data_IF_600242499275
#
_entry.id   IF_600242499275
#
_cell.length_a   1.000
_cell.length_b   1.000
_cell.length_c   1.000
_cell.angle_alpha   90.00
_cell.angle_beta   90.00
_cell.angle_gamma   90.00
#
_symmetry.space_group_name_H-M   'P 1'
#
loop_
_entity.id
_entity.type
_entity.pdbx_description
1 polymer ?
#
# COMPACT_ATOMS: atom_id res chain seq x y z
N UNK A 1 62.12 -59.76 26.15
CA UNK A 1 61.20 -58.96 26.56
C UNK A 1 60.22 -58.42 25.40
N UNK A 2 59.77 -58.50 24.46
CA UNK A 2 59.40 -57.64 23.46
C UNK A 2 58.36 -56.74 23.73
N UNK A 3 58.72 -55.10 23.32
CA UNK A 3 57.58 -54.14 23.96
C UNK A 3 56.40 -53.94 23.02
N UNK A 4 55.72 -54.19 23.13
CA UNK A 4 54.69 -54.09 22.68
C UNK A 4 53.87 -52.52 22.49
N UNK A 5 53.63 -52.16 21.53
CA UNK A 5 53.24 -50.66 21.14
C UNK A 5 51.82 -50.27 21.13
N UNK A 6 50.75 -50.07 22.12
CA UNK A 6 49.41 -49.77 21.43
C UNK A 6 49.01 -48.97 20.74
N UNK A 7 48.79 -49.12 19.62
CA UNK A 7 48.15 -48.03 18.63
C UNK A 7 46.90 -48.01 18.64
N UNK A 8 46.49 -46.39 19.36
CA UNK A 8 44.96 -45.72 19.63
C UNK A 8 44.61 -45.11 18.04
N UNK A 9 43.60 -45.71 17.52
CA UNK A 9 43.21 -45.07 16.21
C UNK A 9 41.86 -44.80 16.82
N UNK A 10 41.87 -43.12 16.01
CA UNK A 10 41.53 -42.17 16.60
C UNK A 10 40.22 -42.13 15.24
N UNK A 11 39.29 -42.83 15.46
CA UNK A 11 37.77 -42.44 14.39
C UNK A 11 37.75 -40.99 13.92
N UNK A 12 38.24 -40.29 13.43
CA UNK A 12 37.75 -38.90 13.03
C UNK A 12 36.40 -38.71 12.07
N UNK A 13 35.33 -38.66 12.83
CA UNK A 13 34.25 -38.67 12.39
C UNK A 13 34.07 -36.81 11.73
N UNK A 14 34.19 -37.21 10.30
CA UNK A 14 33.59 -36.01 9.22
C UNK A 14 32.30 -35.71 9.01
N UNK A 15 32.34 -34.65 10.28
CA UNK A 15 30.27 -33.77 10.10
C UNK A 15 30.75 -33.00 9.24
N UNK A 16 29.88 -33.85 7.60
CA UNK A 16 29.58 -32.64 6.84
C UNK A 16 28.95 -31.76 7.06
N UNK A 17 29.53 -30.24 6.80
CA UNK A 17 29.16 -29.24 6.96
C UNK A 17 27.79 -28.78 6.34
N UNK A 18 27.10 -28.69 7.17
CA UNK A 18 25.90 -28.35 6.40
C UNK A 18 26.04 -26.57 7.20
N UNK A 19 26.25 -26.46 5.66
CA UNK A 19 26.07 -24.84 5.65
C UNK A 19 24.83 -24.25 6.08
N UNK A 20 25.20 -23.89 7.55
CA UNK A 20 23.56 -23.31 7.82
C UNK A 20 23.63 -21.71 7.25
N UNK A 21 22.55 -21.90 6.56
CA UNK A 21 22.18 -20.44 6.45
C UNK A 21 21.94 -19.55 7.62
N UNK A 22 23.17 -18.39 8.13
CA UNK A 22 22.82 -17.73 9.31
C UNK A 22 21.57 -17.27 9.42
N UNK A 23 20.53 -17.41 10.57
CA UNK A 23 19.55 -17.10 10.43
C UNK A 23 20.21 -15.06 10.37
N UNK A 24 19.02 -14.27 9.07
CA UNK A 24 19.36 -12.85 8.98
C UNK A 24 19.40 -12.27 10.55
N UNK A 25 20.66 -11.73 10.57
CA UNK A 25 21.17 -11.23 12.02
C UNK A 25 19.97 -9.90 11.97
N UNK A 26 19.93 -9.42 13.17
CA UNK A 26 19.76 -8.21 13.25
C UNK A 26 20.43 -7.20 12.57
N UNK A 27 20.64 -7.16 11.83
CA UNK A 27 21.37 -6.14 10.83
C UNK A 27 20.86 -5.05 11.17
N UNK A 28 21.65 -3.94 11.86
CA UNK A 28 21.54 -2.49 11.87
C UNK A 28 20.78 -1.92 12.58
N UNK A 29 20.63 -1.78 13.66
CA UNK A 29 19.78 -0.77 14.63
C UNK A 29 20.54 -0.13 15.10
N UNK A 30 21.59 0.66 14.80
CA UNK A 30 22.69 1.24 15.18
C UNK A 30 22.39 2.94 14.95
N UNK A 31 22.48 4.19 15.79
CA UNK A 31 22.08 5.46 15.92
C UNK A 31 23.49 5.49 14.96
N UNK A 32 23.16 6.83 13.90
CA UNK A 32 24.13 7.03 13.04
C UNK A 32 23.94 8.50 13.23
N UNK A 33 24.55 9.40 13.42
CA UNK A 33 24.86 10.81 13.22
C UNK A 33 24.20 10.84 11.85
N UNK A 34 23.22 11.60 11.42
CA UNK A 34 23.15 12.17 10.01
C UNK A 34 22.85 13.80 9.77
N UNK A 35 23.24 14.19 8.39
CA UNK A 35 23.18 15.64 8.78
C UNK A 35 21.48 15.86 7.45
N UNK A 36 21.21 14.67 6.49
CA UNK A 36 20.32 14.68 6.05
C UNK A 36 19.63 13.15 5.61
N UNK A 37 18.77 13.00 5.73
CA UNK A 37 18.30 11.43 4.87
C UNK A 37 18.52 10.97 3.17
N UNK A 38 18.35 12.43 2.33
CA UNK A 38 18.25 12.63 1.10
C UNK A 38 20.11 12.34 0.83
N UNK A 39 21.06 12.12 1.83
CA UNK A 39 22.18 11.90 1.77
C UNK A 39 22.49 10.64 2.11
N UNK A 40 21.74 9.78 1.78
CA UNK A 40 21.65 8.42 2.66
C UNK A 40 22.14 7.82 3.79
N UNK A 41 21.79 8.97 5.08
CA UNK A 41 21.99 8.51 6.55
C UNK A 41 20.61 8.75 7.08
N UNK A 42 20.05 7.52 8.10
CA UNK A 42 19.19 7.49 8.38
C UNK A 42 18.85 7.71 9.62
N UNK A 43 19.94 8.36 10.46
CA UNK A 43 19.81 8.41 11.92
C UNK A 43 19.83 7.38 12.65
N UNK A 44 19.85 6.37 11.91
CA UNK A 44 19.53 4.87 12.41
C UNK A 44 20.54 3.66 11.70
N UNK A 45 20.86 3.83 9.78
CA UNK A 45 21.17 3.63 9.30
C UNK A 45 22.45 4.31 8.21
N UNK A 46 23.33 4.12 7.80
CA UNK A 46 23.80 4.93 6.99
C UNK A 46 24.04 4.17 5.46
N UNK A 47 22.95 3.80 4.62
CA UNK A 47 23.12 3.40 3.55
C UNK A 47 21.28 3.93 3.10
N UNK A 48 20.38 3.73 3.92
CA UNK A 48 19.02 4.19 3.90
C UNK A 48 18.38 5.36 3.32
N UNK A 49 18.00 5.76 2.55
CA UNK A 49 17.63 6.90 1.72
C UNK A 49 16.66 6.67 0.79
N UNK A 50 15.92 7.46 0.26
CA UNK A 50 14.67 8.30 -0.55
C UNK A 50 15.97 8.53 -1.89
N UNK A 51 16.32 7.08 -2.86
CA UNK A 51 17.20 7.49 -3.89
C UNK A 51 16.42 8.45 -4.79
N UNK A 52 15.31 7.84 -5.20
CA UNK A 52 14.25 8.96 -6.05
C UNK A 52 13.26 8.92 -5.91
N UNK A 53 12.26 10.22 -6.18
CA UNK A 53 10.82 10.50 -6.25
C UNK A 53 10.64 10.53 -7.70
N UNK A 54 10.10 10.06 -8.41
CA UNK A 54 9.36 10.51 -9.67
C UNK A 54 7.67 10.01 -9.81
N UNK A 55 7.43 10.54 -11.03
CA UNK A 55 5.88 11.37 -11.21
C UNK A 55 5.68 11.09 -12.28
N UNK A 56 4.27 11.00 -12.90
CA UNK A 56 3.85 10.79 -14.32
C UNK A 56 2.38 11.45 -14.02
N UNK A 57 2.03 12.24 -15.41
CA UNK A 57 1.10 12.82 -15.50
C UNK A 57 0.12 12.19 -16.13
N UNK A 58 -1.15 11.96 -15.29
CA UNK A 58 -1.76 10.98 -15.26
C UNK A 58 -2.97 11.93 -17.20
N UNK A 59 -2.54 12.84 -17.51
CA UNK A 59 -3.16 13.15 -18.91
C UNK A 59 -2.06 11.81 -19.76
N UNK A 60 -1.06 11.65 -19.73
CA UNK A 60 -0.09 10.84 -20.56
C UNK A 60 -0.09 9.23 -20.19
N UNK A 61 -1.09 8.91 -19.42
CA UNK A 61 -0.84 7.32 -19.16
C UNK A 61 -2.20 6.94 -19.64
N UNK A 62 -1.90 5.95 -19.96
CA UNK A 62 -3.14 4.92 -20.65
C UNK A 62 -2.96 4.40 -19.80
N UNK A 63 -5.23 3.82 -20.16
CA UNK A 63 -5.67 2.52 -18.96
C UNK A 63 -6.23 1.61 -20.17
N UNK A 64 -7.14 1.19 -19.62
CA UNK A 64 -7.85 -0.15 -20.27
C UNK A 64 -8.99 0.07 -19.78
N UNK A 65 -10.01 -0.69 -20.51
CA UNK A 65 -11.73 -0.30 -20.23
C UNK A 65 -12.01 -0.83 -18.83
N UNK A 66 -11.16 -1.21 -17.75
CA UNK A 66 -11.98 -1.90 -16.58
C UNK A 66 -10.57 -0.81 -15.72
N UNK A 67 -9.98 0.46 -16.28
CA UNK A 67 -9.44 1.07 -16.01
C UNK A 67 -7.78 0.53 -15.09
N UNK A 68 -7.11 -0.44 -15.75
CA UNK A 68 -5.95 -0.52 -14.99
C UNK A 68 -5.19 -0.15 -15.67
N UNK A 69 -3.91 0.37 -14.87
CA UNK A 69 -2.78 1.37 -15.70
C UNK A 69 -2.14 0.36 -16.62
N UNK A 70 -1.54 1.11 -17.82
CA UNK A 70 -0.84 0.42 -18.77
C UNK A 70 0.68 1.14 -18.12
N UNK A 71 0.96 0.24 -17.42
CA UNK A 71 2.51 0.19 -16.86
C UNK A 71 3.55 0.96 -17.84
N UNK A 72 3.58 0.31 -19.14
CA UNK A 72 4.46 0.84 -20.36
C UNK A 72 4.55 1.79 -21.03
N UNK A 73 2.91 2.69 -20.37
CA UNK A 73 2.62 3.82 -21.23
C UNK A 73 3.32 5.31 -19.89
N UNK A 74 3.47 4.70 -18.54
CA UNK A 74 4.39 5.68 -18.00
C UNK A 74 5.30 6.72 -18.76
N UNK A 75 5.11 7.83 -18.67
CA UNK A 75 6.45 8.39 -18.76
C UNK A 75 6.97 9.36 -17.53
N UNK A 76 8.13 8.68 -16.84
CA UNK A 76 8.59 9.40 -15.36
C UNK A 76 9.26 10.48 -15.88
N UNK A 77 8.83 11.62 -14.80
CA UNK A 77 9.79 12.58 -14.19
C UNK A 77 10.11 12.40 -13.52
N UNK A 78 11.47 12.82 -12.95
CA UNK A 78 12.33 13.10 -11.88
C UNK A 78 11.80 14.29 -10.84
N UNK A 79 11.74 14.05 -9.57
CA UNK A 79 11.13 15.81 -8.73
C UNK A 79 12.95 16.09 -8.61
N UNK A 80 12.82 17.52 -8.38
CA UNK A 80 13.86 17.74 -8.40
C UNK A 80 13.97 18.35 -6.41
N UNK A 81 14.99 17.80 -6.02
CA UNK A 81 15.45 17.90 -4.12
C UNK A 81 16.06 18.75 -3.99
N UNK A 82 15.78 19.05 -2.96
CA UNK A 82 16.91 20.76 -2.22
C UNK A 82 16.51 20.27 -0.72
N UNK A 83 17.79 20.40 -0.02
CA UNK A 83 17.94 20.33 1.22
C UNK A 83 16.81 21.40 1.64
N UNK A 84 16.40 20.90 2.98
CA UNK A 84 16.13 21.79 4.00
C UNK A 84 16.85 22.72 4.97
N UNK A 85 16.89 23.87 4.41
CA UNK A 85 18.05 24.65 5.32
C UNK A 85 17.45 25.32 6.68
N UNK A 86 16.33 24.49 7.17
CA UNK A 86 16.14 24.55 8.19
C UNK A 86 16.15 23.37 9.29
N UNK A 87 16.26 22.29 8.87
CA UNK A 87 16.36 21.07 8.97
C UNK A 87 17.58 20.78 10.18
N UNK A 88 17.21 20.26 11.33
CA UNK A 88 18.26 20.16 12.22
C UNK A 88 17.90 18.71 13.32
N UNK A 89 18.69 17.58 12.81
CA UNK A 89 18.57 16.46 13.21
C UNK A 89 18.77 16.49 14.85
N UNK A 90 18.10 15.81 15.49
CA UNK A 90 17.64 15.16 17.00
C UNK A 90 17.78 16.73 17.94
N UNK A 91 17.15 18.26 17.25
CA UNK A 91 16.39 18.71 18.14
C UNK A 91 15.04 18.61 18.64
N UNK A 92 15.00 19.19 20.05
CA UNK A 92 13.72 19.54 20.80
C UNK A 92 13.66 20.53 21.96
N UNK A 93 12.61 21.15 21.97
CA UNK A 93 11.47 20.50 22.29
C UNK A 93 10.15 21.39 21.21
N UNK A 94 9.11 20.69 21.34
CA UNK A 94 7.97 20.72 20.09
C UNK A 94 7.42 22.13 20.64
N UNK A 95 7.43 23.22 21.35
CA UNK A 95 6.92 24.50 21.37
C UNK A 95 7.74 25.74 20.98
N UNK A 96 9.16 25.43 20.63
CA UNK A 96 9.61 26.40 19.89
C UNK A 96 10.03 26.38 18.42
N UNK A 97 9.47 25.95 17.47
CA UNK A 97 10.25 26.14 16.32
C UNK A 97 8.49 26.27 15.65
N UNK A 98 7.63 26.96 15.61
CA UNK A 98 6.95 27.93 14.56
C UNK A 98 6.51 29.17 15.64
N UNK A 99 6.66 30.37 14.46
CA UNK A 99 5.41 31.34 14.97
C UNK A 99 4.40 31.04 13.93
N UNK A 100 3.02 31.82 13.78
CA UNK A 100 2.00 31.64 12.87
C UNK A 100 2.43 32.25 11.88
N UNK A 101 3.17 32.80 12.01
CA UNK A 101 3.69 33.46 10.34
C UNK A 101 5.01 32.40 9.54
N UNK A 102 5.04 31.76 9.77
CA UNK A 102 6.12 30.57 9.03
C UNK A 102 4.89 29.63 8.55
N UNK A 103 3.95 29.56 8.97
CA UNK A 103 2.92 28.42 7.96
C UNK A 103 2.44 29.34 6.82
N UNK A 104 2.34 28.45 5.69
CA UNK A 104 1.91 28.67 4.35
C UNK A 104 3.29 29.05 3.57
N UNK A 105 4.54 29.14 4.15
CA UNK A 105 5.66 29.19 3.30
C UNK A 105 5.96 27.54 3.15
N UNK A 106 6.11 27.56 1.53
CA UNK A 106 6.34 25.94 1.09
C UNK A 106 8.37 25.21 1.59
N UNK A 107 8.13 24.55 2.00
CA UNK A 107 9.34 23.73 2.35
C UNK A 107 10.04 24.09 3.90
N UNK A 108 9.06 25.55 3.91
CA UNK A 108 9.67 25.68 5.72
C UNK A 108 8.72 25.54 6.76
N UNK A 109 7.55 25.54 6.75
CA UNK A 109 6.70 25.19 7.64
C UNK A 109 6.63 23.96 8.15
N UNK A 110 7.22 23.14 9.02
CA UNK A 110 7.11 21.60 8.79
C UNK A 110 6.77 21.15 11.13
N UNK A 111 5.61 20.60 11.60
CA UNK A 111 5.19 19.82 12.57
C UNK A 111 6.84 19.24 12.68
N UNK A 112 7.22 19.34 14.62
CA UNK A 112 8.50 19.23 14.71
C UNK A 112 7.96 18.22 15.99
N UNK A 113 6.99 17.69 15.68
CA UNK A 113 6.56 16.83 17.19
C UNK A 113 7.19 15.25 16.69
N UNK A 114 8.41 15.17 16.89
CA UNK A 114 9.11 14.00 16.73
C UNK A 114 8.43 12.82 17.80
N UNK A 115 7.76 13.11 18.49
CA UNK A 115 6.78 11.49 19.17
C UNK A 115 6.67 11.09 18.25
N UNK A 116 5.98 11.51 16.65
CA UNK A 116 5.28 10.60 15.81
C UNK A 116 6.25 9.85 14.76
N UNK A 117 7.99 10.51 15.20
CA UNK A 117 8.70 9.30 14.65
C UNK A 117 9.07 9.73 12.76
N UNK A 118 8.33 10.83 12.37
CA UNK A 118 8.90 11.33 11.07
C UNK A 118 9.49 12.09 10.95
N UNK A 119 10.36 12.46 10.04
CA UNK A 119 11.52 14.08 9.31
C UNK A 119 10.89 14.29 7.90
N UNK A 120 11.53 15.38 7.89
CA UNK A 120 11.22 16.16 6.54
C UNK A 120 12.22 17.08 5.83
N UNK A 121 13.32 16.58 5.82
CA UNK A 121 14.52 16.93 5.92
C UNK A 121 14.86 17.42 4.41
N UNK A 122 13.99 17.35 3.26
CA UNK A 122 13.87 17.85 2.24
C UNK A 122 12.55 18.57 1.66
N UNK A 123 12.88 19.22 0.23
CA UNK A 123 11.67 19.58 -0.64
C UNK A 123 11.65 19.37 -1.53
N UNK A 124 10.95 18.44 -2.09
CA UNK A 124 11.16 18.27 -3.60
C UNK A 124 10.13 19.24 -4.22
N UNK A 125 10.41 19.03 -5.66
CA UNK A 125 9.57 20.00 -7.18
C UNK A 125 9.54 18.84 -7.90
N UNK A 126 7.89 18.93 -8.14
CA UNK A 126 7.35 17.89 -9.39
C UNK A 126 6.84 19.19 -10.76
N UNK A 127 7.90 19.83 -11.12
CA UNK A 127 7.38 20.86 -12.38
C UNK A 127 6.94 19.85 -13.49
N UNK A 128 6.10 20.67 -14.15
CA UNK A 128 4.72 20.36 -15.17
C UNK A 128 3.80 19.15 -14.82
N UNK A 129 3.30 19.34 -13.52
CA UNK A 129 2.41 17.95 -13.19
C UNK A 129 1.03 18.73 -12.67
N UNK A 130 1.22 20.22 -12.11
CA UNK A 130 0.76 21.05 -12.32
C UNK A 130 -0.37 21.27 -14.08
N UNK A 131 -1.61 21.45 -14.00
CA UNK A 131 -2.53 21.90 -14.97
C UNK A 131 -1.99 23.00 -15.41
N UNK A 132 -2.32 23.93 -14.21
CA UNK A 132 -1.93 25.54 -14.76
C UNK A 132 -0.48 26.24 -15.08
N UNK A 133 0.46 25.31 -15.31
CA UNK A 133 2.07 25.35 -15.23
C UNK A 133 2.99 25.47 -13.92
N UNK A 134 2.38 25.70 -12.88
CA UNK A 134 3.26 26.12 -11.32
C UNK A 134 3.38 24.89 -11.15
N UNK A 135 4.59 24.88 -10.32
CA UNK A 135 5.22 23.95 -9.51
C UNK A 135 4.50 23.02 -8.41
N UNK A 136 4.60 22.32 -8.06
CA UNK A 136 4.30 21.40 -7.04
C UNK A 136 5.32 21.20 -6.20
N UNK A 137 5.36 22.19 -5.26
CA UNK A 137 6.16 21.70 -3.85
C UNK A 137 5.67 20.92 -2.92
N UNK A 138 6.21 20.14 -2.65
CA UNK A 138 6.30 19.04 -1.44
C UNK A 138 7.04 18.39 -0.49
N UNK A 139 7.10 18.01 0.38
CA UNK A 139 7.95 17.26 1.61
C UNK A 139 7.39 15.62 1.23
N UNK A 140 8.67 14.68 1.14
CA UNK A 140 8.24 13.43 2.17
C UNK A 140 8.48 13.57 4.01
N UNK A 141 7.68 13.04 4.09
CA UNK A 141 7.93 12.39 5.95
C UNK A 141 7.84 11.30 5.97
N UNK A 142 9.41 10.88 5.92
CA UNK A 142 9.29 9.17 6.26
C UNK A 142 9.55 9.10 7.73
N UNK A 143 9.42 8.01 8.23
CA UNK A 143 9.47 7.80 9.39
C UNK A 143 9.25 6.32 9.88
N UNK A 144 9.68 5.74 11.32
CA UNK A 144 9.80 4.55 11.48
C UNK A 144 9.56 4.51 13.05
N UNK A 145 8.09 4.33 13.68
CA UNK A 145 7.89 3.59 14.32
C UNK A 145 8.19 2.18 14.48
N UNK A 146 8.90 2.19 15.12
CA UNK A 146 9.53 0.61 15.70
C UNK A 146 10.00 -0.08 14.48
N UNK A 147 9.60 -1.44 14.21
CA UNK A 147 10.31 -2.18 13.17
C UNK A 147 9.47 -1.97 11.72
N UNK A 148 7.78 -1.53 11.19
CA UNK A 148 7.94 -0.22 10.24
C UNK A 148 8.38 0.68 9.55
N UNK A 149 7.97 0.89 8.51
CA UNK A 149 8.66 2.01 7.66
C UNK A 149 7.55 2.64 6.85
N UNK A 150 7.34 4.28 7.57
CA UNK A 150 5.96 4.87 6.82
C UNK A 150 6.80 6.29 5.56
N UNK A 151 6.37 6.33 4.92
CA UNK A 151 6.47 7.37 3.86
C UNK A 151 5.19 8.39 3.72
N UNK A 152 4.84 9.89 4.06
CA UNK A 152 3.73 10.17 4.25
C UNK A 152 4.42 11.79 3.18
N UNK A 153 3.09 11.90 1.77
CA UNK A 153 3.79 12.70 1.04
C UNK A 153 2.73 13.98 1.77
N UNK A 154 3.42 15.14 2.15
CA UNK A 154 2.94 16.66 2.26
C UNK A 154 2.77 17.51 1.39
N UNK A 155 1.86 18.25 1.32
CA UNK A 155 1.99 19.25 -0.40
C UNK A 155 1.87 20.75 0.25
N UNK A 156 3.00 21.41 0.12
CA UNK A 156 3.21 22.11 0.31
C UNK A 156 2.21 23.61 -0.59
N UNK A 157 2.59 23.18 -1.90
CA UNK A 157 2.56 24.29 -3.09
C UNK A 157 1.43 23.28 -4.26
N UNK A 158 0.27 23.01 -4.80
CA UNK A 158 -0.08 22.37 -5.41
C UNK A 158 -1.80 22.83 -5.90
N UNK A 159 -2.74 21.67 -6.56
CA UNK A 159 -3.86 21.85 -6.69
C UNK A 159 -4.58 22.18 -5.43
N UNK A 160 -5.68 23.50 -5.55
CA UNK A 160 -6.10 23.86 -3.86
C UNK A 160 -6.97 23.05 -4.49
N UNK A 161 -7.69 22.24 -3.55
CA UNK A 161 -9.10 21.78 -3.67
C UNK A 161 -9.92 21.82 -2.00
N UNK A 162 -11.65 22.26 -2.14
CA UNK A 162 -12.18 22.60 -1.18
C UNK A 162 -13.57 21.63 -0.84
N UNK A 163 -13.39 20.65 -1.80
CA UNK A 163 -14.84 19.20 -1.49
C UNK A 163 -15.70 20.15 -0.95
N UNK A 164 -16.64 21.57 -1.25
CA UNK A 164 -17.64 22.11 -0.94
C UNK A 164 -17.61 22.15 0.14
N UNK A 165 -16.85 22.05 1.06
CA UNK A 165 -16.97 22.02 2.71
C UNK A 165 -17.74 23.22 3.24
N UNK A 166 -18.41 23.48 3.80
CA UNK A 166 -19.37 24.47 4.06
C UNK A 166 -18.35 25.67 4.85
N UNK A 167 -17.80 25.38 5.46
CA UNK A 167 -16.83 26.41 6.20
C UNK A 167 -15.72 27.49 5.35
N UNK A 168 -15.68 26.92 3.73
CA UNK A 168 -14.29 27.07 2.86
C UNK A 168 -13.29 26.35 3.28
N UNK A 169 -12.80 25.55 3.96
CA UNK A 169 -11.55 24.54 3.93
C UNK A 169 -11.42 24.68 2.55
N UNK A 170 -10.09 24.20 2.56
CA UNK A 170 -9.25 23.45 1.27
C UNK A 170 -7.82 23.10 1.92
N UNK A 171 -7.35 22.49 0.77
CA UNK A 171 -6.35 22.03 0.85
C UNK A 171 -5.43 21.81 -0.24
N UNK A 172 -4.17 21.86 -0.32
CA UNK A 172 -3.20 21.77 -1.50
C UNK A 172 -2.98 19.81 -1.87
N UNK A 173 -3.00 20.04 -3.12
CA UNK A 173 -2.88 18.39 -3.60
C UNK A 173 -1.76 18.06 -4.66
N UNK A 174 -1.89 17.14 -5.13
CA UNK A 174 -1.37 16.56 -6.23
C UNK A 174 -2.24 16.16 -6.83
N UNK A 175 -2.46 16.36 -8.44
CA UNK A 175 -3.12 16.11 -9.24
C UNK A 175 -4.00 14.42 -9.56
N UNK A 176 -5.11 14.84 -9.09
CA UNK A 176 -5.78 13.26 -9.04
C UNK A 176 -5.46 12.25 -10.41
N UNK A 177 -5.14 10.76 -9.65
CA UNK A 177 -4.78 10.09 -10.67
C UNK A 177 -2.84 9.89 -11.41
N UNK A 178 -2.24 10.91 -10.98
CA UNK A 178 -1.09 11.27 -10.78
C UNK A 178 -0.18 10.17 -10.51
N UNK A 179 0.48 9.24 -11.28
CA UNK A 179 1.47 8.38 -10.78
C UNK A 179 2.59 8.63 -10.13
N UNK A 180 2.93 7.97 -8.97
CA UNK A 180 4.14 8.21 -8.13
C UNK A 180 4.90 7.24 -8.11
N UNK A 181 6.23 7.26 -8.24
CA UNK A 181 6.66 6.02 -7.65
C UNK A 181 8.17 6.70 -6.74
N UNK A 182 8.54 6.00 -5.53
CA UNK A 182 9.66 6.20 -4.75
C UNK A 182 10.42 4.98 -4.52
N UNK A 183 11.56 5.24 -4.69
CA UNK A 183 12.81 4.34 -4.83
C UNK A 183 13.47 4.15 -3.43
N UNK A 184 13.34 3.53 -2.81
CA UNK A 184 13.87 3.54 -1.24
C UNK A 184 15.26 2.43 -1.62
N UNK A 185 16.29 3.34 -1.20
CA UNK A 185 17.66 2.56 -1.18
C UNK A 185 17.63 2.02 0.32
N UNK A 186 18.04 0.69 0.72
CA UNK A 186 17.36 -0.49 1.89
C UNK A 186 18.06 -1.59 1.80
N UNK A 187 18.89 -2.18 2.38
CA UNK A 187 19.15 -3.69 2.64
C UNK A 187 18.22 -3.86 3.69
N UNK A 188 17.59 -3.44 4.73
CA UNK A 188 16.17 -3.62 5.44
C UNK A 188 14.61 -3.63 4.72
N UNK A 189 14.42 -2.39 4.09
CA UNK A 189 13.22 -2.49 3.51
C UNK A 189 13.43 -3.74 2.50
N UNK A 190 14.92 -3.89 1.80
CA UNK A 190 14.80 -4.74 0.38
C UNK A 190 15.26 -6.14 1.18
N UNK A 191 15.03 -6.37 2.06
CA UNK A 191 14.74 -7.84 2.45
C UNK A 191 13.76 -8.07 3.36
N UNK A 192 13.19 -7.55 4.22
CA UNK A 192 12.01 -7.49 5.17
C UNK A 192 10.67 -6.79 4.60
N UNK A 193 10.73 -6.09 3.43
CA UNK A 193 9.26 -5.25 3.36
C UNK A 193 8.48 -6.54 3.12
N UNK A 194 7.52 -6.56 4.45
CA UNK A 194 6.36 -7.49 4.45
C UNK A 194 5.25 -7.38 4.03
N UNK A 195 4.37 -6.88 4.65
CA UNK A 195 2.73 -6.10 3.93
C UNK A 195 3.04 -4.54 3.53
N UNK A 196 2.54 -4.40 2.68
CA UNK A 196 2.62 -2.59 2.23
C UNK A 196 1.16 -2.19 2.47
N UNK A 197 0.80 -1.07 2.78
CA UNK A 197 -0.21 -0.46 2.01
C UNK A 197 0.28 1.15 2.30
N UNK A 198 -0.80 1.64 1.34
CA UNK A 198 -1.80 2.80 1.26
C UNK A 198 -2.53 3.12 0.78
N UNK A 199 -2.75 4.70 0.74
CA UNK A 199 -3.80 5.40 -0.29
C UNK A 199 -3.57 5.78 -1.23
N UNK A 200 -3.09 4.44 -1.94
CA UNK A 200 -2.69 5.16 -4.04
C UNK A 200 -3.22 3.68 -4.46
N UNK A 201 -4.07 4.11 -5.98
CA UNK A 201 -4.71 2.93 -6.92
C UNK A 201 -3.46 2.65 -7.81
N UNK A 202 -3.24 1.60 -8.26
CA UNK A 202 -2.26 0.73 -8.93
C UNK A 202 -1.36 0.48 -8.40
N UNK A 203 -1.32 -0.12 -6.98
CA UNK A 203 -0.45 -0.68 -6.18
C UNK A 203 0.71 -1.27 -6.57
N UNK A 204 1.87 -1.06 -6.64
CA UNK A 204 2.82 -1.82 -7.21
C UNK A 204 4.05 -1.60 -6.08
N UNK A 205 4.89 -2.71 -5.75
CA UNK A 205 6.12 -2.77 -5.03
C UNK A 205 7.16 -3.86 -6.51
N UNK A 206 8.14 -3.12 -6.51
CA UNK A 206 9.32 -3.80 -6.91
C UNK A 206 10.45 -4.32 -5.97
N UNK A 207 10.88 -5.15 -5.96
CA UNK A 207 12.43 -4.47 -5.51
C UNK A 207 13.43 -5.65 -5.96
N UNK A 208 14.63 -5.22 -5.81
CA UNK A 208 15.79 -5.44 -6.76
C UNK A 208 17.46 -5.12 -5.69
N UNK A 209 18.35 -5.84 -6.51
CA UNK A 209 19.62 -5.82 -5.84
C UNK A 209 20.30 -5.03 -6.82
N UNK A 210 20.91 -3.75 -6.60
CA UNK A 210 21.93 -2.86 -7.20
C UNK A 210 23.05 -3.50 -7.53
N UNK A 211 23.94 -2.46 -8.54
CA UNK A 211 25.13 -3.21 -8.64
C UNK A 211 26.34 -3.09 -7.16
N UNK A 212 25.63 -2.22 -7.08
CA UNK A 212 26.33 -1.69 -5.85
C UNK A 212 26.27 -2.63 -4.21
N UNK A 213 25.56 -3.76 -4.54
CA UNK A 213 25.04 -4.51 -3.90
C UNK A 213 23.91 -4.18 -2.77
N UNK A 214 23.44 -3.11 -2.63
CA UNK A 214 22.05 -2.64 -2.23
C UNK A 214 20.98 -2.57 -2.45
N UNK A 215 19.85 -2.97 -1.69
CA UNK A 215 18.31 -3.13 -2.32
C UNK A 215 17.99 -1.73 -2.36
N UNK A 216 17.20 -1.58 -4.05
CA UNK A 216 16.42 -0.62 -4.65
C UNK A 216 14.84 -1.18 -4.51
N UNK A 217 14.53 -0.93 -3.35
CA UNK A 217 12.88 -0.90 -3.58
C UNK A 217 12.16 -0.07 -3.81
N UNK A 218 11.61 -0.42 -4.70
CA UNK A 218 10.00 0.68 -5.62
C UNK A 218 8.91 0.73 -5.29
N UNK A 219 8.43 1.48 -5.07
CA UNK A 219 7.53 1.45 -4.54
C UNK A 219 6.43 2.36 -5.08
N UNK A 220 5.43 1.98 -6.10
CA UNK A 220 4.08 2.86 -7.06
C UNK A 220 2.84 2.40 -6.42
N UNK A 221 2.13 3.99 -6.83
CA UNK A 221 0.47 4.02 -7.14
C UNK A 221 0.56 5.32 -7.74
N UNK A 222 -1.31 5.40 -8.17
CA UNK A 222 -1.43 6.68 -8.31
C UNK A 222 -2.56 7.14 -7.45
N UNK A 223 -2.47 8.51 -7.39
CA UNK A 223 -3.21 9.32 -6.22
C UNK A 223 -4.38 9.17 -6.22
N UNK A 224 -5.05 8.91 -5.55
CA UNK A 224 -6.41 9.10 -5.11
C UNK A 224 -7.17 9.46 -3.77
N UNK A 225 -7.44 11.00 -4.09
CA UNK A 225 -7.85 10.97 -2.40
C UNK A 225 -8.70 10.82 -1.13
N UNK A 226 -8.28 10.57 -0.22
CA UNK A 226 -9.10 9.85 0.45
C UNK A 226 -9.66 10.84 1.74
N UNK A 227 -10.81 10.08 1.88
CA UNK A 227 -11.61 11.05 2.69
C UNK A 227 -11.79 10.77 4.52
N UNK A 228 -10.94 11.58 4.98
CA UNK A 228 -10.95 10.47 6.44
C UNK A 228 -11.63 11.68 8.00
N UNK A 229 -11.41 11.47 8.93
CA UNK A 229 -11.98 11.93 10.07
C UNK A 229 -13.78 12.13 10.20
N UNK A 230 -14.16 11.35 10.81
CA UNK A 230 -15.38 10.42 10.75
C UNK A 230 -16.04 11.59 12.01
N UNK A 231 -16.57 12.79 11.60
CA UNK A 231 -17.62 13.66 12.09
C UNK A 231 -19.13 13.38 12.28
N UNK A 232 -20.16 13.83 13.47
CA UNK A 232 -21.04 13.58 13.43
C UNK A 232 -21.99 15.46 13.71
N UNK A 233 -23.17 15.37 12.21
CA UNK A 233 -23.95 16.65 12.17
C UNK A 233 -23.87 17.33 14.25
N UNK A 234 -24.00 18.38 14.35
CA UNK A 234 -23.89 19.01 15.72
C UNK A 234 -23.13 18.41 16.86
N UNK A 235 -22.35 17.39 16.54
CA UNK A 235 -20.99 17.10 17.53
C UNK A 235 -20.17 17.71 17.56
N UNK A 236 -19.70 18.27 18.89
CA UNK A 236 -17.88 18.45 18.89
C UNK A 236 -17.17 17.64 18.34
N UNK A 237 -15.87 17.66 18.00
CA UNK A 237 -15.15 16.88 17.06
C UNK A 237 -14.07 16.31 18.56
N UNK A 238 -14.53 15.07 18.30
CA UNK A 238 -13.52 14.44 19.56
C UNK A 238 -12.59 12.74 18.94
N UNK A 239 -10.88 13.49 18.56
CA UNK A 239 -10.50 12.54 18.67
C UNK A 239 -10.63 10.93 18.89
N UNK A 240 -10.60 11.21 19.68
CA UNK A 240 -10.66 9.45 20.50
C UNK A 240 -11.83 8.93 20.39
N UNK A 241 -12.66 9.55 19.88
CA UNK A 241 -14.11 8.74 19.18
C UNK A 241 -13.99 8.40 17.65
N UNK A 242 -13.13 8.92 17.17
CA UNK A 242 -13.40 9.12 15.41
C UNK A 242 -13.27 7.88 14.96
N UNK A 243 -12.86 6.70 15.02
CA UNK A 243 -13.09 5.24 15.02
C UNK A 243 -14.54 4.59 15.08
N UNK A 244 -15.50 5.06 16.16
CA UNK A 244 -16.81 4.79 16.36
C UNK A 244 -17.62 5.95 15.76
N UNK A 245 -17.21 7.20 15.25
CA UNK A 245 -18.07 7.96 14.87
C UNK A 245 -18.40 7.50 13.17
N UNK A 246 -17.46 6.96 12.91
CA UNK A 246 -17.14 6.63 11.23
C UNK A 246 -18.28 5.25 11.42
N UNK A 247 -18.45 4.48 12.29
CA UNK A 247 -20.11 3.82 12.54
C UNK A 247 -21.22 4.51 12.24
N UNK A 248 -21.25 5.61 12.41
CA UNK A 248 -22.37 6.22 13.04
C UNK A 248 -22.95 6.88 11.31
N UNK A 249 -24.55 6.58 11.10
CA UNK A 249 -24.66 6.82 9.91
C UNK A 249 -25.01 8.23 8.95
N UNK A 250 -24.73 9.29 9.84
CA UNK A 250 -24.28 10.25 9.39
C UNK A 250 -23.67 11.23 9.26
N UNK A 251 -22.18 10.46 9.50
CA UNK A 251 -20.94 10.30 9.83
C UNK A 251 -20.37 11.14 7.92
N UNK A 252 -19.65 12.36 8.43
CA UNK A 252 -19.19 12.76 6.83
C UNK A 252 -17.64 13.14 7.51
N UNK A 253 -16.77 12.96 6.41
CA UNK A 253 -15.42 14.00 6.14
C UNK A 253 -15.24 15.00 7.04
N UNK A 254 -14.46 15.00 7.61
CA UNK A 254 -13.74 16.65 7.86
C UNK A 254 -12.94 16.87 6.53
N UNK A 255 -12.06 16.12 6.64
CA UNK A 255 -10.44 16.23 5.73
C UNK A 255 -10.68 15.17 4.80
N UNK A 256 -9.34 15.94 3.31
CA UNK A 256 -8.82 14.63 3.08
C UNK A 256 -7.66 14.66 2.02
N UNK A 257 -7.14 13.61 2.17
CA UNK A 257 -5.45 13.05 1.86
C UNK A 257 -4.98 14.30 1.20
N UNK A 258 -3.76 14.75 1.05
CA UNK A 258 -3.53 16.13 0.66
C UNK A 258 -2.47 15.18 -0.67
N UNK A 259 -1.74 14.17 -0.28
CA UNK A 259 -1.08 13.62 -0.90
C UNK A 259 -0.82 12.21 -0.72
N UNK A 260 -0.21 11.12 -0.79
CA UNK A 260 0.01 9.72 -0.81
C UNK A 260 0.38 9.65 1.16
N UNK A 261 0.06 8.06 1.20
CA UNK A 261 0.82 7.71 2.43
C UNK A 261 1.31 5.84 1.95
N UNK A 262 2.08 5.49 2.39
CA UNK A 262 2.74 3.98 2.44
C UNK A 262 3.25 4.06 3.33
N UNK A 263 2.91 2.66 4.20
CA UNK A 263 3.17 1.71 5.58
C UNK A 263 3.71 0.67 4.96
N UNK A 264 5.14 0.51 4.93
CA UNK A 264 5.64 -1.04 5.19
C UNK A 264 5.49 -1.59 6.65
N UNK A 265 5.21 -2.64 6.87
CA UNK A 265 5.19 -3.44 8.00
C UNK A 265 5.96 -4.91 7.54
N UNK A 266 6.93 -4.99 8.33
CA UNK A 266 7.68 -6.47 8.28
C UNK A 266 7.00 -7.71 7.79
N UNK A 267 7.50 -8.75 8.11
CA UNK A 267 6.64 -9.96 8.14
C UNK A 267 6.93 -10.62 9.64
N UNK A 268 6.31 -9.87 10.34
CA UNK A 268 6.78 -10.29 12.11
C UNK A 268 5.66 -9.92 12.78
N UNK A 269 5.08 -10.60 13.83
CA UNK A 269 4.06 -10.33 14.64
C UNK A 269 2.69 -11.13 13.81
N UNK A 270 1.54 -10.09 13.84
CA UNK A 270 0.26 -10.48 13.05
C UNK A 270 0.89 -11.42 11.52
N UNK A 271 2.09 -10.91 10.98
CA UNK A 271 2.34 -11.23 9.69
C UNK A 271 3.47 -12.68 9.59
N UNK A 272 3.97 -12.99 10.54
CA UNK A 272 4.63 -13.71 11.38
C UNK A 272 5.01 -15.31 10.04
N UNK A 273 3.44 -15.48 9.68
CA UNK A 273 3.14 -16.74 8.79
C UNK A 273 3.23 -16.51 7.43
N UNK A 274 3.96 -14.93 6.93
CA UNK A 274 4.35 -14.72 5.75
C UNK A 274 5.83 -14.65 5.63
N UNK A 275 6.49 -14.85 6.97
CA UNK A 275 7.83 -15.01 6.36
C UNK A 275 8.25 -15.82 5.19
N UNK A 276 9.52 -15.86 4.79
CA UNK A 276 9.87 -16.71 3.56
C UNK A 276 9.42 -16.42 2.58
N UNK A 277 8.11 -15.54 2.10
CA UNK A 277 7.57 -15.02 0.91
C UNK A 277 8.61 -13.64 0.24
N UNK A 278 8.53 -14.05 -0.91
CA UNK A 278 9.14 -12.70 -1.29
C UNK A 278 8.61 -11.05 -0.49
N UNK A 279 10.00 -10.10 -0.57
CA UNK A 279 9.56 -9.38 0.17
C UNK A 279 8.87 -7.98 -0.81
N UNK A 280 7.50 -7.85 -0.03
CA UNK A 280 6.55 -7.07 -0.73
C UNK A 280 5.59 -7.92 -1.36
N UNK A 281 5.31 -8.73 -0.97
CA UNK A 281 4.28 -9.71 -1.07
C UNK A 281 3.17 -9.54 -1.13
N UNK A 282 2.51 -8.92 -0.65
CA UNK A 282 1.23 -8.22 -0.55
C UNK A 282 1.21 -6.78 -0.36
N UNK A 283 0.25 -6.06 -1.30
CA UNK A 283 0.33 -5.14 -1.07
C UNK A 283 -1.21 -4.30 -1.53
N UNK A 284 -1.96 -3.93 -0.35
CA UNK A 284 -2.74 -3.50 0.18
C UNK A 284 -3.20 -2.14 -0.13
N UNK A 285 -3.81 -1.39 -0.87
CA UNK A 285 -4.74 -0.28 -1.15
C UNK A 285 -6.28 0.21 -0.95
N UNK A 286 -6.33 1.42 -0.50
CA UNK A 286 -7.70 1.80 -0.29
C UNK A 286 -7.89 2.96 0.39
N UNK A 287 -9.51 3.34 0.37
CA UNK A 287 -10.37 4.33 1.36
C UNK A 287 -9.74 3.69 2.69
N UNK A 288 -9.46 4.94 3.63
CA UNK A 288 -9.05 5.00 4.99
C UNK A 288 -8.93 4.20 6.24
N UNK A 289 -8.65 3.92 7.24
CA UNK A 289 -8.38 3.79 8.18
C UNK A 289 -7.50 2.98 8.92
N UNK A 290 -7.74 1.82 8.53
CA UNK A 290 -7.74 0.20 9.09
C UNK A 290 -6.36 -0.51 8.27
N UNK A 291 -5.97 0.09 7.22
CA UNK A 291 -4.88 -0.39 6.29
C UNK A 291 -3.83 -1.65 7.18
N UNK A 292 -3.21 -0.67 7.89
CA UNK A 292 -2.15 -1.61 9.38
C UNK A 292 -2.90 -2.88 10.29
N UNK A 293 -4.09 -3.13 9.31
CA UNK A 293 -4.59 -4.51 9.90
C UNK A 293 -4.94 -5.73 8.94
N UNK A 294 -3.78 -5.82 7.90
CA UNK A 294 -4.31 -6.64 7.16
C UNK A 294 -3.99 -7.96 7.73
N UNK A 295 -4.81 -8.79 7.80
CA UNK A 295 -4.87 -10.42 8.33
C UNK A 295 -5.24 -11.42 6.93
N UNK A 296 -3.81 -12.41 7.62
CA UNK A 296 -3.86 -13.41 6.23
C UNK A 296 -3.69 -14.35 7.24
N UNK A 297 -5.04 -15.16 6.84
CA UNK A 297 -5.30 -16.66 6.93
C UNK A 297 -4.96 -17.80 6.18
N UNK A 298 -3.61 -18.39 6.53
CA UNK A 298 -3.00 -19.30 5.21
C UNK A 298 -3.85 -20.64 4.80
N UNK A 299 -4.65 -20.96 6.20
CA UNK A 299 -5.45 -22.23 5.86
C UNK A 299 -6.09 -21.96 5.03
N UNK A 300 -7.27 -20.99 5.18
CA UNK A 300 -7.93 -20.80 4.60
C UNK A 300 -7.74 -20.09 3.05
N UNK A 301 -6.80 -19.38 2.56
CA UNK A 301 -6.15 -18.78 2.31
C UNK A 301 -7.43 -17.34 1.79
N UNK A 302 -7.17 -16.61 2.71
CA UNK A 302 -8.02 -15.59 3.24
C UNK A 302 -6.80 -14.02 3.55
N UNK A 303 -7.01 -13.17 2.63
CA UNK A 303 -6.69 -11.50 3.07
C UNK A 303 -7.54 -11.04 3.51
N UNK A 304 -7.80 -10.52 4.63
CA UNK A 304 -9.35 -9.76 5.45
C UNK A 304 -8.55 -8.19 5.57
N UNK A 305 -9.15 -7.47 5.14
CA UNK A 305 -8.88 -5.85 4.59
C UNK A 305 -9.91 -5.12 5.47
N UNK A 306 -9.75 -4.35 6.81
CA UNK A 306 -11.32 -4.13 7.74
C UNK A 306 -10.84 -2.78 7.16
N UNK A 307 -11.33 -2.29 7.10
CA UNK A 307 -11.30 -0.90 6.60
C UNK A 307 -12.94 0.19 7.34
N UNK A 308 -12.54 1.23 7.71
CA UNK A 308 -13.35 2.56 7.58
C UNK A 308 -12.90 3.67 7.52
N UNK A 309 -14.51 4.24 7.41
CA UNK A 309 -14.21 5.62 7.55
C UNK A 309 -15.46 6.34 6.90
N UNK A 310 -15.34 8.10 6.68
CA UNK A 310 -17.13 8.42 6.93
C UNK A 310 -18.47 8.19 5.96
N UNK A 311 -19.18 8.01 6.29
CA UNK A 311 -20.84 7.95 5.33
C UNK A 311 -21.06 8.62 4.22
N UNK A 312 -20.72 9.94 4.56
CA UNK A 312 -20.76 11.05 3.38
C UNK A 312 -19.49 11.73 3.55
N UNK A 313 -19.35 12.36 1.87
CA UNK A 313 -18.42 13.27 1.93
C UNK A 313 -18.28 14.60 2.80
N UNK A 314 -17.31 15.57 2.56
CA UNK A 314 -17.67 16.97 3.06
C UNK A 314 -19.26 17.61 3.32
N UNK A 315 -19.63 17.44 2.18
CA UNK A 315 -20.59 17.87 1.82
C UNK A 315 -22.16 17.32 2.53
N UNK A 316 -22.01 16.16 2.89
CA UNK A 316 -22.55 16.17 4.38
C UNK A 316 -23.98 15.36 3.06
N UNK A 317 -23.53 15.41 1.58
CA UNK A 317 -25.05 15.02 1.11
C UNK A 317 -24.49 13.51 0.11
N UNK A 318 -23.41 13.37 -0.58
CA UNK A 318 -22.70 12.21 -1.06
C UNK A 318 -21.88 11.22 -0.97
N UNK A 319 -22.92 10.55 -0.74
CA UNK A 319 -22.22 9.17 -0.30
C UNK A 319 -20.34 9.19 -0.82
N UNK A 320 -20.26 8.54 0.45
CA UNK A 320 -18.57 7.75 0.24
C UNK A 320 -18.41 6.69 -0.26
N UNK A 321 -18.22 6.57 -1.20
CA UNK A 321 -17.83 5.17 -2.04
C UNK A 321 -16.36 4.27 -1.58
N UNK A 322 -16.46 3.61 -1.25
CA UNK A 322 -15.10 2.59 -1.43
C UNK A 322 -14.52 2.10 -2.32
N UNK A 323 -13.67 1.75 -2.41
CA UNK A 323 -12.14 1.29 -3.01
C UNK A 323 -11.34 0.75 -2.57
N UNK A 324 -10.85 -0.43 -2.67
CA UNK A 324 -9.57 -1.31 -2.70
C UNK A 324 -9.07 -2.11 -3.98
N UNK A 325 -8.01 -1.56 -3.76
CA UNK A 325 -6.89 -2.73 -4.88
C UNK A 325 -6.09 -3.44 -3.78
N UNK A 326 -5.69 -4.56 -4.61
CA UNK A 326 -4.66 -5.54 -4.42
C UNK A 326 -3.86 -5.56 -4.98
N UNK A 327 -2.51 -5.75 -4.86
CA UNK A 327 -1.25 -6.29 -5.35
C UNK A 327 -0.53 -7.57 -4.73
N UNK A 328 -0.70 -8.55 -5.47
CA UNK A 328 0.00 -10.28 -4.60
C UNK A 328 1.04 -10.67 -5.72
N UNK A 329 2.29 -10.87 -5.12
CA UNK A 329 3.38 -11.33 -6.21
C UNK A 329 3.04 -12.37 -6.34
N UNK A 330 2.78 -13.20 -7.51
CA UNK A 330 2.69 -14.23 -8.08
C UNK A 330 3.32 -15.42 -7.59
N UNK A 331 4.72 -15.08 -6.98
CA UNK A 331 5.03 -16.47 -5.80
C UNK A 331 4.46 -16.66 -4.67
N UNK A 332 3.96 -15.28 -4.18
CA UNK A 332 3.30 -15.96 -3.11
C UNK A 332 1.72 -17.01 -3.07
N UNK A 333 0.71 -16.39 -4.59
CA UNK A 333 0.42 -17.14 -4.90
C UNK A 333 0.65 -18.39 -5.63
N UNK A 334 1.45 -19.00 -5.97
CA UNK A 334 2.34 -19.86 -6.25
C UNK A 334 2.48 -20.61 -5.02
N UNK A 335 3.31 -19.70 -3.81
CA UNK A 335 3.39 -20.79 -2.90
C UNK A 335 2.58 -20.95 -1.96
N UNK A 336 1.88 -20.03 -1.57
CA UNK A 336 0.43 -19.82 -0.54
C UNK A 336 -0.71 -20.81 -0.54
N UNK A 337 -0.73 -20.31 -1.83
CA UNK A 337 -2.15 -20.61 -2.58
C UNK A 337 -2.36 -22.08 -2.79
N UNK A 338 -0.76 -22.62 -3.64
CA UNK A 338 -0.69 -23.60 -4.51
C UNK A 338 -1.36 -23.63 -5.86
N UNK A 339 -1.55 -22.30 -6.46
CA UNK A 339 -2.26 -21.69 -7.99
C UNK A 339 -1.10 -21.34 -8.55
N UNK A 340 -1.67 -21.65 -9.88
CA UNK A 340 -1.00 -20.80 -10.95
C UNK A 340 -1.40 -19.35 -10.94
N UNK A 341 -0.92 -18.22 -10.87
CA UNK A 341 -1.30 -16.84 -11.09
C UNK A 341 -2.53 -16.41 -12.18
N UNK A 342 -1.94 -17.41 -13.43
CA UNK A 342 -2.63 -16.80 -14.22
C UNK A 342 -3.86 -17.78 -14.43
N UNK A 343 -4.70 -18.45 -13.38
CA UNK A 343 -6.09 -19.29 -12.74
C UNK A 343 -6.70 -18.59 -11.68
N UNK A 344 -5.84 -18.11 -10.79
CA UNK A 344 -6.27 -17.35 -9.66
C UNK A 344 -7.23 -16.49 -10.09
N UNK A 345 -7.89 -15.91 -11.28
CA UNK A 345 -8.58 -15.24 -11.20
C UNK A 345 -9.92 -16.12 -11.34
N UNK A 346 -9.68 -17.14 -11.68
CA UNK A 346 -11.48 -18.50 -11.77
C UNK A 346 -11.36 -18.38 -10.48
N UNK A 347 -10.57 -18.38 -9.13
CA UNK A 347 -10.59 -18.62 -7.78
C UNK A 347 -11.20 -17.94 -6.79
N UNK A 348 -10.79 -16.38 -7.28
CA UNK A 348 -10.32 -15.80 -6.41
C UNK A 348 -12.08 -15.07 -6.09
N UNK A 349 -12.34 -14.60 -5.06
CA UNK A 349 -13.49 -14.15 -4.37
C UNK A 349 -13.27 -12.69 -3.97
N UNK A 350 -14.22 -11.70 -3.79
CA UNK A 350 -14.15 -10.42 -2.79
C UNK A 350 -15.50 -10.79 -2.29
N UNK A 351 -15.41 -10.79 -1.11
CA UNK A 351 -16.85 -10.29 0.10
C UNK A 351 -16.41 -9.29 0.42
N UNK A 352 -17.53 -8.32 1.30
CA UNK A 352 -17.56 -7.47 2.06
C UNK A 352 -18.91 -7.53 2.85
N UNK A 353 -18.28 -7.66 4.17
CA UNK A 353 -19.45 -7.41 4.95
C UNK A 353 -19.81 -6.01 5.68
N UNK A 354 -20.80 -5.56 5.68
CA UNK A 354 -20.79 -4.43 6.70
C UNK A 354 -21.70 -5.06 7.51
N UNK A 355 -21.39 -4.57 9.16
CA UNK A 355 -21.93 -4.67 10.22
C UNK A 355 -22.37 -6.39 11.10
N UNK A 356 -23.76 -6.57 11.27
CA UNK A 356 -23.67 -7.70 11.51
C UNK A 356 -23.81 -9.31 10.65
N UNK A 357 -22.59 -9.48 10.22
CA UNK A 357 -22.06 -10.65 9.23
C UNK A 357 -22.81 -11.03 8.14
N UNK A 358 -23.63 -10.48 7.38
CA UNK A 358 -24.24 -10.24 6.16
C UNK A 358 -22.93 -9.95 5.02
N UNK A 359 -22.41 -10.84 4.46
CA UNK A 359 -21.52 -10.61 3.90
C UNK A 359 -22.10 -10.92 2.19
N UNK A 360 -21.77 -9.81 1.18
CA UNK A 360 -21.99 -10.20 -0.14
C UNK A 360 -21.11 -10.17 -1.13
N UNK A 361 -21.30 -10.32 -2.15
CA UNK A 361 -20.34 -11.26 -2.87
C UNK A 361 -20.25 -9.34 -3.87
N UNK A 362 -18.60 -8.81 -3.82
CA UNK A 362 -18.70 -7.48 -4.41
C UNK A 362 -18.63 -7.63 -5.84
N UNK A 363 -18.54 -6.83 -6.99
CA UNK A 363 -18.21 -6.63 -7.82
C UNK A 363 -16.87 -6.41 -8.05
N UNK A 364 -15.81 -7.31 -8.77
CA UNK A 364 -14.52 -6.79 -8.47
C UNK A 364 -13.91 -7.31 -9.95
N UNK A 365 -12.81 -6.52 -10.25
CA UNK A 365 -11.79 -6.77 -11.54
C UNK A 365 -10.67 -7.59 -11.20
N UNK A 366 -9.92 -8.52 -11.42
CA UNK A 366 -8.81 -8.73 -11.34
C UNK A 366 -7.79 -9.08 -12.88
N UNK A 367 -6.48 -9.17 -13.17
CA UNK A 367 -5.67 -9.57 -13.45
C UNK A 367 -4.37 -10.45 -13.34
N UNK A 368 -3.99 -10.77 -14.28
CA UNK A 368 -2.61 -11.26 -13.82
C UNK A 368 -1.34 -10.72 -15.15
N UNK A 369 -0.27 -10.10 -13.97
CA UNK A 369 0.84 -9.28 -15.35
C UNK A 369 1.71 -10.18 -14.82
N UNK A 370 2.47 -11.03 -16.00
CA UNK A 370 3.18 -11.92 -15.90
C UNK A 370 4.61 -11.22 -16.26
N UNK A 371 4.63 -10.32 -17.02
CA UNK A 371 5.97 -8.97 -17.08
C UNK A 371 6.50 -9.27 -15.81
N UNK A 372 5.85 -8.79 -14.77
CA UNK A 372 5.40 -8.19 -13.11
C UNK A 372 5.48 -9.27 -12.58
N UNK A 373 5.10 -10.29 -12.61
CA UNK A 373 4.68 -10.71 -11.62
C UNK A 373 3.95 -11.03 -10.48
N UNK A 374 2.80 -9.69 -11.33
CA UNK A 374 1.75 -9.64 -9.89
C UNK A 374 0.55 -10.08 -10.65
N UNK A 375 -0.52 -10.34 -9.07
CA UNK A 375 -1.82 -10.40 -9.77
C UNK A 375 -2.84 -9.33 -8.96
N UNK A 376 -3.22 -8.29 -9.37
CA UNK A 376 -3.73 -7.13 -9.16
C UNK A 376 -5.04 -7.51 -8.98
N UNK A 377 -6.41 -7.35 -7.86
CA UNK A 377 -7.86 -7.09 -7.55
C UNK A 377 -8.08 -5.92 -7.46
N UNK A 378 -9.47 -5.27 -7.54
CA UNK A 378 -10.13 -4.05 -7.37
C UNK A 378 -11.06 -4.46 -7.45
N UNK A 379 -11.74 -4.05 -6.28
CA UNK A 379 -13.57 -3.71 -5.89
C UNK A 379 -13.43 -2.52 -5.35
N UNK A 380 -14.81 -1.60 -5.97
CA UNK A 380 -15.13 -0.17 -6.02
C UNK A 380 -16.45 -0.29 -6.02
N UNK A 381 -17.14 1.23 -5.38
CA UNK A 381 -18.54 1.36 -5.07
C UNK A 381 -19.05 0.40 -3.79
N UNK A 382 -18.74 -0.04 -3.07
CA UNK A 382 -19.07 -0.31 -1.79
C UNK A 382 -19.54 0.98 -1.05
N UNK A 383 -20.27 0.67 0.35
CA UNK A 383 -20.81 1.22 1.36
C UNK A 383 -19.62 1.54 2.16
N UNK A 384 -19.70 2.94 2.87
CA UNK A 384 -19.06 2.96 3.82
C UNK A 384 -19.34 3.31 5.51
N UNK A 385 -19.01 2.54 6.31
CA UNK A 385 -19.52 2.55 7.66
C UNK A 385 -18.39 1.62 8.40
N UNK A 386 -18.48 0.88 7.75
CA UNK A 386 -17.30 -0.90 8.64
C UNK A 386 -16.76 -1.83 7.91
N UNK A 387 -17.21 -1.18 6.71
CA UNK A 387 -16.66 -3.07 5.87
C UNK A 387 -15.67 -3.62 5.93
N UNK A 388 -16.08 -4.98 6.31
CA UNK A 388 -14.71 -5.91 5.91
C UNK A 388 -14.56 -6.24 4.77
N UNK A 389 -13.42 -6.38 4.10
CA UNK A 389 -13.11 -7.14 2.70
C UNK A 389 -12.50 -8.33 3.20
N UNK A 390 -13.05 -9.58 2.11
CA UNK A 390 -12.36 -10.76 2.40
C UNK A 390 -11.80 -11.26 0.32
N UNK A 391 -10.45 -11.09 0.64
CA UNK A 391 -10.05 -11.24 -0.66
C UNK A 391 -9.98 -13.31 -0.24
N UNK A 392 -10.61 -13.76 -1.13
CA UNK A 392 -10.34 -15.27 -1.13
C UNK A 392 -9.68 -15.85 -1.82
N UNK A 393 -8.31 -16.81 -2.15
CA UNK A 393 -7.50 -17.61 -3.03
C UNK A 393 -7.60 -19.02 -2.71
N UNK A 394 -8.82 -19.64 -2.70
CA UNK A 394 -8.56 -21.40 -2.19
C UNK A 394 -7.86 -21.61 -3.36
N UNK A 395 -7.22 -23.20 -2.23
CA UNK A 395 -6.42 -23.54 -2.89
C UNK A 395 -6.74 -24.89 -3.73
N UNK A 396 -5.93 -25.47 -4.73
CA UNK A 396 -6.55 -26.27 -5.26
C UNK A 396 -6.10 -27.76 -4.41
N UNK A 397 -6.72 -27.88 -3.02
CA UNK A 397 -6.12 -29.21 -2.25
C UNK A 397 -6.78 -30.88 -4.23
N UNK A 398 -5.67 -31.66 -3.83
CA UNK A 398 -6.68 -32.74 -4.41
C UNK A 398 -7.67 -33.09 -4.31
N UNK A 399 -8.43 -32.76 -4.58
CA UNK A 399 -9.61 -34.01 -4.99
C UNK A 399 -9.61 -35.14 -5.17
N UNK A 400 -9.39 -35.76 -3.58
CA UNK A 400 -9.29 -37.24 -3.21
C UNK A 400 -10.91 -37.35 -3.59
N UNK A 401 -11.57 -37.08 -4.55
CA UNK A 401 -13.45 -37.83 -4.72
C UNK A 401 -12.57 -39.50 -4.75
N UNK A 402 -13.73 -40.46 -4.11
CA UNK A 402 -15.40 -39.80 -4.16
C UNK A 402 -16.14 -40.17 -3.33
N UNK A 403 -17.38 -39.37 -2.41
CA UNK A 403 -18.42 -39.64 -2.67
C UNK A 403 -19.72 -38.29 -2.11
N UNK A 404 -20.74 -38.18 -2.59
CA UNK A 404 -21.82 -37.49 -2.68
C UNK A 404 -21.56 -35.75 -2.41
N UNK A 405 -21.72 -34.81 -3.68
CA UNK A 405 -21.89 -33.67 -3.73
C UNK A 405 -23.50 -33.30 -2.71
N UNK A 406 -22.71 -32.21 -2.02
CA UNK A 406 -24.17 -30.70 -1.96
C UNK A 406 -23.80 -29.95 -3.48
N UNK A 407 -24.82 -30.12 -4.26
CA UNK A 407 -24.92 -28.91 -5.60
C UNK A 407 -24.11 -27.75 -5.23
N UNK A 408 -22.84 -26.94 -5.13
CA UNK A 408 -22.75 -25.81 -5.10
C UNK A 408 -23.31 -24.80 -6.52
N UNK A 409 -23.62 -23.93 -6.34
CA UNK A 409 -24.73 -23.28 -7.20
C UNK A 409 -23.61 -22.68 -8.55
N UNK A 410 -23.84 -22.92 -9.71
CA UNK A 410 -22.32 -22.91 -10.70
C UNK A 410 -22.29 -21.07 -11.15
N UNK A 411 -21.41 -20.49 -10.86
CA UNK A 411 -21.01 -19.42 -11.40
C UNK A 411 -21.29 -19.76 -13.07
N UNK A 412 -21.46 -18.32 -13.82
CA UNK A 412 -21.63 -18.63 -15.50
C UNK A 412 -21.19 -17.08 -15.81
N UNK A 413 -20.00 -17.24 -16.22
CA UNK A 413 -19.31 -16.16 -17.28
C UNK A 413 -19.81 -16.04 -18.52
N UNK A 414 -20.58 -14.28 -18.96
CA UNK A 414 -20.85 -13.90 -20.02
C UNK A 414 -20.12 -13.10 -20.59
N UNK A 415 -20.13 -13.30 -21.92
CA UNK A 415 -19.69 -11.59 -22.75
C UNK A 415 -20.54 -10.90 -22.70
N UNK A 416 -20.60 -9.44 -22.91
CA UNK A 416 -21.76 -8.70 -22.76
C UNK A 416 -20.59 -7.95 -23.90
N UNK A 417 -21.76 -7.30 -25.40
CA UNK A 417 -21.36 -6.51 -25.99
C UNK A 417 -21.86 -5.60 -26.42
N UNK A 418 -21.29 -4.21 -27.22
CA UNK A 418 -21.49 -2.96 -27.18
C UNK A 418 -21.21 -2.33 -28.03
N UNK A 419 -21.40 -2.45 -29.27
CA UNK A 419 -20.88 -2.01 -30.43
C UNK A 419 -19.45 -2.74 -31.03
N UNK A 420 -18.38 -2.22 -30.60
CA UNK A 420 -16.98 -2.90 -31.10
C UNK A 420 -16.50 -3.33 -29.39
N UNK A 421 -17.32 -3.07 -28.55
CA UNK A 421 -16.65 -3.22 -26.78
C UNK A 421 -17.55 -4.46 -26.38
N UNK A 422 -16.37 -5.07 -25.87
CA UNK A 422 -16.52 -6.63 -25.06
C UNK A 422 -16.28 -6.69 -23.31
N UNK A 423 -17.37 -7.04 -22.81
CA UNK A 423 -16.76 -7.29 -21.24
C UNK A 423 -17.10 -8.83 -20.94
N UNK A 424 -16.67 -9.15 -19.73
CA UNK A 424 -16.36 -10.48 -19.06
C UNK A 424 -16.87 -9.73 -17.80
N UNK A 425 -18.52 -10.56 -17.42
CA UNK A 425 -19.29 -10.75 -16.17
C UNK A 425 -19.25 -12.01 -16.15
N UNK A 426 -18.61 -12.40 -14.83
CA UNK A 426 -19.07 -13.94 -14.07
C UNK A 426 -19.80 -13.29 -12.23
N UNK A 427 -21.12 -14.30 -12.42
CA UNK A 427 -21.72 -14.19 -11.30
C UNK A 427 -22.95 -15.95 -11.18
N UNK A 428 -23.58 -15.65 -11.00
CA UNK A 428 -24.72 -16.65 -10.24
C UNK A 428 -25.60 -16.82 -11.70
N UNK A 429 -26.23 -15.07 -11.56
CA UNK A 429 -27.15 -15.65 -12.95
C UNK A 429 -26.54 -14.04 -13.55
N UNK A 430 -25.36 -13.69 -14.55
CA UNK A 430 -24.88 -12.69 -14.84
C UNK A 430 -25.63 -11.93 -15.93
N UNK A 431 -25.93 -10.98 -15.64
CA UNK A 431 -26.83 -10.05 -16.78
C UNK A 431 -26.10 -9.07 -17.49
N UNK A 432 -25.88 -8.35 -18.82
CA UNK A 432 -25.48 -7.37 -19.34
C UNK A 432 -26.02 -6.75 -18.80
N UNK A 433 -25.52 -5.79 -18.87
CA UNK A 433 -25.45 -4.31 -18.11
C UNK A 433 -26.56 -3.67 -19.59
N UNK A 434 -27.55 -2.79 -19.22
CA UNK A 434 -28.43 -1.65 -19.99
C UNK A 434 -28.08 -1.07 -20.74
N UNK A 435 -28.07 -1.84 -22.17
CA UNK A 435 -27.41 -1.07 -23.37
C UNK A 435 -26.39 -2.00 -23.91
N UNK A 436 -26.13 -3.30 -23.16
CA UNK A 436 -25.29 -4.02 -23.61
C UNK A 436 -25.78 -5.80 -24.01
N UNK A 437 -25.47 -6.60 -25.15
CA UNK A 437 -25.86 -7.76 -25.76
C UNK A 437 -25.08 -8.67 -25.06
N UNK A 438 -25.65 -10.31 -24.68
CA UNK A 438 -24.84 -11.54 -24.52
C UNK A 438 -24.41 -11.82 -25.79
N UNK A 439 -23.17 -12.10 -25.78
CA UNK A 439 -22.38 -12.49 -26.71
C UNK A 439 -22.27 -14.36 -26.61
#
# INVERSE_FOLDING_TARGET
MRSVRIAVILFSLVAGALSAIPPAQAIDYYPAETKYWVDCSTGFRNIDCIESVEFSDPASEKRDENGFLDYSSIVWKKAVVSVNPKFIYKSLPPESAWTQQEFGIPCIGTRPDYRDGYHNDACYTASGLNPDGTEIIFHLMFGGGGEGFNIYQWVDQGIVRNWDREDGWSAKTVPDGSTWRVTIKSNSVGQNAGVITSNMKNPNITVTKGSDGIFRTVILGSVYPNQFNCKIPGQNYNPQSERDNCKHPQSYAETASQGFTISISPYIYQYDKLKGFAPGGIFVSGSTGSLGQVQYDQDQGIITVPMSGPHFLMDQKTLNKGWMETAVKGEVIRKAFNLDPAQAGNIVKVEISEGDGKSEIATYTSRYLKSLDVFEIRAYNFGFSNPTLRVKLKPITQQTQPNAAPQGKKMSTIMCVKGKDSRRITAMNPKCPKGWRKR
#
